data_IF_690193706199
#
_entry.id   IF_690193706199
#
_cell.length_a   1.000
_cell.length_b   1.000
_cell.length_c   1.000
_cell.angle_alpha   90.00
_cell.angle_beta   90.00
_cell.angle_gamma   90.00
#
_symmetry.space_group_name_H-M   'P 1'
#
loop_
_entity.id
_entity.type
_entity.pdbx_description
1 polymer ?
#
# COMPACT_ATOMS: atom_id res chain seq x y z
N UNK A 1 14.06 3.39 -9.54
CA UNK A 1 13.47 4.23 -8.89
C UNK A 1 13.69 3.78 -7.31
N UNK A 2 14.65 5.40 -7.27
CA UNK A 2 15.02 5.09 -5.74
C UNK A 2 13.80 4.96 -4.64
N UNK A 3 13.76 3.75 -4.09
CA UNK A 3 12.87 3.82 -2.48
C UNK A 3 13.66 3.76 -1.75
N UNK A 4 13.33 4.57 -0.59
CA UNK A 4 14.12 4.55 0.66
C UNK A 4 13.62 3.78 1.95
N UNK A 5 12.09 3.44 1.55
CA UNK A 5 11.21 2.52 2.42
C UNK A 5 11.00 1.32 1.61
N UNK A 6 11.13 0.27 2.05
CA UNK A 6 11.03 -1.18 1.49
C UNK A 6 10.47 -2.24 2.83
N UNK A 7 8.69 -2.44 2.68
CA UNK A 7 8.39 -3.74 4.02
C UNK A 7 7.83 -4.43 3.17
N UNK A 8 8.10 -5.72 3.27
CA UNK A 8 7.76 -6.81 3.13
C UNK A 8 7.01 -7.99 4.42
N UNK A 9 5.89 -8.11 3.60
CA UNK A 9 5.16 -8.82 5.13
C UNK A 9 4.31 -9.91 4.09
N UNK A 10 4.35 -11.02 5.11
CA UNK A 10 3.58 -12.12 3.93
C UNK A 10 2.62 -12.29 4.92
N UNK A 11 1.35 -12.24 4.05
CA UNK A 11 0.26 -12.67 4.90
C UNK A 11 -0.50 -13.78 4.38
N UNK A 12 -1.60 -14.79 5.27
CA UNK A 12 -1.67 -16.28 4.87
C UNK A 12 -2.20 -16.00 3.30
N UNK A 13 -3.26 -14.74 2.81
CA UNK A 13 -3.57 -14.89 1.36
C UNK A 13 -2.57 -14.39 0.23
N UNK A 14 -1.23 -14.19 0.72
CA UNK A 14 -0.62 -13.92 -0.36
C UNK A 14 0.56 -12.72 0.21
N UNK A 15 1.97 -12.95 -0.59
CA UNK A 15 2.84 -11.80 -0.02
C UNK A 15 2.82 -10.75 -0.33
N UNK A 16 2.99 -9.49 0.11
CA UNK A 16 2.95 -7.89 -0.10
C UNK A 16 4.37 -7.43 -0.03
N UNK A 17 4.95 -6.85 -0.98
CA UNK A 17 5.93 -6.35 -0.88
C UNK A 17 6.03 -4.91 -1.20
N UNK A 18 5.66 -3.47 -0.32
CA UNK A 18 5.57 -2.29 -0.61
C UNK A 18 7.06 -1.41 -1.01
N UNK A 19 6.87 -1.05 -1.88
CA UNK A 19 8.03 0.09 -1.89
C UNK A 19 7.54 1.60 -1.75
N UNK A 20 8.33 2.13 -0.84
CA UNK A 20 7.75 3.71 -1.02
C UNK A 20 9.16 4.52 -1.21
N UNK A 21 8.60 5.62 -1.97
CA UNK A 21 10.03 6.50 -1.78
C UNK A 21 9.40 7.92 -0.97
N UNK A 22 9.35 8.13 0.34
CA UNK A 22 8.93 9.00 1.28
C UNK A 22 10.45 10.53 1.06
N UNK A 23 9.58 11.29 0.91
CA UNK A 23 10.18 12.76 0.66
C UNK A 23 9.65 13.93 1.42
N UNK A 24 10.61 14.51 2.54
CA UNK A 24 9.68 15.49 3.25
C UNK A 24 8.40 15.00 3.41
N UNK A 25 8.31 13.97 4.41
CA UNK A 25 7.71 12.95 4.78
C UNK A 25 6.33 12.86 4.58
N UNK A 26 6.17 12.27 2.96
CA UNK A 26 5.23 12.62 2.08
C UNK A 26 5.58 11.19 1.50
N UNK A 27 4.75 10.53 0.73
CA UNK A 27 4.79 8.91 -0.06
C UNK A 27 4.94 9.96 -1.52
N UNK A 28 6.53 10.43 -2.32
CA UNK A 28 6.37 10.46 -3.50
C UNK A 28 6.03 9.84 -4.29
N UNK A 29 6.37 8.31 -4.52
CA UNK A 29 6.05 7.15 -5.03
C UNK A 29 5.89 5.99 -4.13
N UNK A 30 4.88 5.13 -4.85
CA UNK A 30 4.67 4.13 -4.20
C UNK A 30 4.23 2.57 -4.98
N UNK A 31 5.16 1.98 -4.52
CA UNK A 31 4.59 0.46 -5.77
C UNK A 31 4.57 -0.29 -4.65
N UNK A 32 3.58 -1.75 -5.27
CA UNK A 32 3.19 -2.38 -4.68
C UNK A 32 3.39 -3.70 -5.33
N UNK A 33 4.50 -4.77 -5.07
CA UNK A 33 4.71 -6.15 -5.64
C UNK A 33 3.97 -7.45 -4.50
N UNK A 34 3.84 -8.27 -5.01
CA UNK A 34 3.19 -9.34 -4.39
C UNK A 34 2.45 -10.60 -5.59
N UNK A 35 2.31 -11.68 -4.65
CA UNK A 35 1.44 -12.62 -5.11
C UNK A 35 0.09 -12.54 -4.01
N UNK A 36 -0.71 -11.72 -4.33
CA UNK A 36 -2.03 -11.15 -3.55
C UNK A 36 -2.76 -11.46 -4.49
N UNK A 37 -4.30 -11.77 -4.14
CA UNK A 37 -5.04 -12.00 -5.26
C UNK A 37 -6.30 -10.53 -4.42
N UNK A 38 -6.80 -9.81 -5.59
CA UNK A 38 -7.41 -8.99 -5.94
C UNK A 38 -8.30 -8.91 -6.87
N UNK A 39 -9.69 -8.55 -7.03
CA UNK A 39 -10.33 -8.37 -8.00
C UNK A 39 -9.84 -7.10 -9.10
N UNK A 40 -9.42 -6.26 -8.18
CA UNK A 40 -9.00 -4.45 -8.88
C UNK A 40 -7.33 -4.76 -9.06
N UNK A 41 -7.13 -3.65 -9.68
CA UNK A 41 -5.78 -3.56 -10.11
C UNK A 41 -4.72 -2.52 -8.69
N UNK A 42 -4.23 -2.97 -8.47
CA UNK A 42 -3.36 -2.35 -7.40
C UNK A 42 -2.64 -1.06 -7.22
N UNK A 43 -2.64 -0.70 -8.59
CA UNK A 43 -2.00 0.76 -9.23
C UNK A 43 -3.42 1.62 -8.48
N UNK A 44 -4.27 1.22 -8.39
CA UNK A 44 -5.27 2.32 -7.57
C UNK A 44 -5.40 2.95 -6.47
N UNK A 45 -4.31 1.73 -5.35
CA UNK A 45 -3.98 1.66 -4.63
C UNK A 45 -2.77 2.63 -3.98
N UNK A 46 -1.65 2.36 -5.24
CA UNK A 46 -0.63 3.01 -5.15
C UNK A 46 -1.05 4.23 -5.66
N UNK A 47 -1.91 4.91 -6.22
CA UNK A 47 -2.38 6.16 -7.01
C UNK A 47 -2.79 7.00 -5.61
N UNK A 48 -3.85 6.20 -4.33
CA UNK A 48 -4.69 6.89 -3.33
C UNK A 48 -3.65 7.51 -2.55
N UNK A 49 -2.10 6.91 -2.12
CA UNK A 49 -1.29 6.48 -1.41
C UNK A 49 -0.28 7.69 -2.13
N UNK A 50 -0.48 7.83 -3.28
CA UNK A 50 0.75 9.08 -3.41
C UNK A 50 0.19 10.09 -3.41
N UNK A 51 1.13 11.05 -2.30
CA UNK A 51 1.17 12.38 -1.64
C UNK A 51 1.01 12.32 -0.49
N UNK A 52 -0.13 11.04 -0.01
CA UNK A 52 -0.12 11.17 1.51
C UNK A 52 0.60 10.96 2.32
N UNK A 53 0.52 11.69 3.44
CA UNK A 53 2.23 11.72 4.38
C UNK A 53 2.19 10.44 4.95
N UNK A 54 3.56 10.04 5.21
CA UNK A 54 3.61 8.44 5.68
C UNK A 54 3.62 8.51 6.95
N UNK A 55 2.24 8.53 7.88
CA UNK A 55 1.98 8.00 8.60
C UNK A 55 1.11 7.59 8.95
N UNK A 56 0.97 6.54 10.28
CA UNK A 56 -0.22 5.63 9.95
C UNK A 56 -1.56 6.17 9.93
N UNK A 57 -1.94 7.08 10.70
CA UNK A 57 -3.24 7.82 10.61
C UNK A 57 -3.77 8.64 9.26
N UNK A 58 -2.77 8.93 8.26
CA UNK A 58 -3.28 9.76 7.23
C UNK A 58 -3.11 8.36 6.57
N UNK A 59 -2.24 7.33 5.98
CA UNK A 59 -1.70 5.86 5.37
C UNK A 59 -3.53 5.47 5.45
N UNK A 60 -3.97 5.20 6.79
CA UNK A 60 -4.53 4.33 7.27
C UNK A 60 -6.43 4.85 6.66
N UNK A 61 -6.40 6.77 6.95
CA UNK A 61 -7.52 7.05 6.03
C UNK A 61 -7.25 7.28 4.57
N UNK A 62 -6.39 7.13 3.92
CA UNK A 62 -6.54 7.27 2.43
C UNK A 62 -6.85 5.57 2.24
N UNK A 63 -6.10 4.93 2.94
CA UNK A 63 -7.04 3.20 2.61
C UNK A 63 -8.43 2.90 3.07
N UNK A 64 -9.35 3.36 3.63
CA UNK A 64 -10.17 3.95 4.34
C UNK A 64 -11.22 4.37 3.36
N UNK A 65 -10.37 5.34 2.05
CA UNK A 65 -11.48 6.06 1.33
C UNK A 65 -11.59 4.85 0.00
N UNK A 66 -11.03 3.63 0.25
CA UNK A 66 -11.16 2.53 -0.80
C UNK A 66 -11.52 1.48 -0.19
N UNK A 67 -11.84 -0.08 -1.02
CA UNK A 67 -12.39 -0.69 -0.19
C UNK A 67 -11.20 -1.73 -0.69
N UNK A 68 -10.52 -1.90 0.61
CA UNK A 68 -9.30 -2.45 0.32
C UNK A 68 -9.55 -4.35 0.15
N UNK A 69 -9.78 -4.66 0.47
CA UNK A 69 -10.63 -5.94 -0.14
C UNK A 69 -10.78 -6.49 -1.40
N UNK A 70 -10.93 -5.72 -2.16
CA UNK A 70 -11.18 -5.29 -3.59
C UNK A 70 -10.00 -5.67 -4.25
N UNK A 71 -8.81 -5.13 -3.54
CA UNK A 71 -7.21 -5.12 -4.04
C UNK A 71 -6.87 -6.34 -3.65
N UNK A 72 -6.90 -6.22 -2.09
CA UNK A 72 -6.30 -7.29 -1.32
C UNK A 72 -7.37 -8.50 -0.60
N UNK A 73 -7.59 -9.55 -1.24
CA UNK A 73 -8.82 -10.43 -0.73
C UNK A 73 -8.20 -11.36 1.11
N UNK A 74 -8.60 -10.73 1.64
CA UNK A 74 -8.01 -11.63 3.18
C UNK A 74 -7.32 -10.54 3.59
N UNK A 75 -7.10 -9.39 3.21
CA UNK A 75 -6.09 -8.43 3.99
C UNK A 75 -6.43 -7.13 4.19
N UNK A 76 -6.62 -6.89 5.76
CA UNK A 76 -7.09 -5.38 6.25
C UNK A 76 -5.91 -4.23 6.27
N UNK A 77 -6.82 -3.58 5.98
CA UNK A 77 -6.45 -1.54 5.61
C UNK A 77 -5.21 -1.43 7.23
N UNK A 78 -5.21 -2.43 8.34
CA UNK A 78 -4.77 -2.55 9.57
C UNK A 78 -3.31 -3.22 9.46
N UNK A 79 -3.67 -3.98 8.65
CA UNK A 79 -2.17 -4.88 8.01
C UNK A 79 -1.45 -4.56 7.35
N UNK A 80 -1.67 -3.90 6.32
CA UNK A 80 -0.80 -3.00 5.98
C UNK A 80 0.28 -2.39 6.24
#
# INVERSE_FOLDING_TARGET
PEYNVRRGTKFPSGKVEIFANVIESKIQDIKIYGDFFGIEDVAAVEDVLRGVKYEREDVLKALQTINLGRYFAGITAEEI
#
